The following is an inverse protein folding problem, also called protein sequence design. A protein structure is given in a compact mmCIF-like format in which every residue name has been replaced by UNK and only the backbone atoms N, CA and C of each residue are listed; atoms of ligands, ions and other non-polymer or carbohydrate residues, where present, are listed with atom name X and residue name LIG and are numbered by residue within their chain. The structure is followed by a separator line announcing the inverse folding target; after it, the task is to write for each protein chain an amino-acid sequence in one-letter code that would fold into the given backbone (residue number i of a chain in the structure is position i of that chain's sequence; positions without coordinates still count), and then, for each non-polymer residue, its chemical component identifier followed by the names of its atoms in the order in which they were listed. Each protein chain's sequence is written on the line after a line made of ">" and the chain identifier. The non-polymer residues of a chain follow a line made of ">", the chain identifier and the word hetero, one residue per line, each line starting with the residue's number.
data_IF_387168874536
#
_entry.id   IF_387168874536
#
_cell.length_a   1.000
_cell.length_b   1.000
_cell.length_c   1.000
_cell.angle_alpha   90.00
_cell.angle_beta   90.00
_cell.angle_gamma   90.00
#
_symmetry.space_group_name_H-M   'P 1'
#
loop_
_entity.id
_entity.type
_entity.pdbx_description
1 polymer ?
#
# COMPACT_ATOMS: atom_id res chain seq x y z
N UNK A 1 -21.09 -3.30 -3.51
CA UNK A 1 -20.89 -1.85 -2.90
C UNK A 1 -22.41 -1.68 -1.65
N UNK A 2 -22.40 -1.29 -0.50
CA UNK A 2 -23.42 -1.12 0.20
C UNK A 2 -23.77 0.10 0.35
N UNK A 3 -25.05 0.98 0.29
CA UNK A 3 -25.10 2.63 0.64
C UNK A 3 -26.24 2.98 0.97
N UNK A 4 -26.26 3.86 2.17
CA UNK A 4 -27.29 4.04 3.07
C UNK A 4 -26.93 6.08 2.96
N UNK A 5 -27.64 6.61 2.98
CA UNK A 5 -28.41 8.35 3.81
C UNK A 5 -28.59 8.12 5.15
N UNK A 6 -27.38 8.84 5.79
CA UNK A 6 -27.25 8.34 7.50
C UNK A 6 -27.74 10.10 8.36
N UNK A 7 -28.50 10.25 9.02
CA UNK A 7 -29.07 11.57 9.69
C UNK A 7 -28.33 11.58 10.38
N UNK A 8 -27.41 12.87 10.10
CA UNK A 8 -26.96 13.68 11.11
C UNK A 8 -27.15 14.45 12.08
N UNK A 9 -26.91 15.39 12.65
CA UNK A 9 -26.81 16.36 14.01
C UNK A 9 -27.51 17.60 12.94
N UNK A 10 -26.20 17.85 11.88
CA UNK A 10 -26.72 18.65 10.99
C UNK A 10 -27.18 18.84 9.78
N UNK A 11 -27.73 17.71 9.26
CA UNK A 11 -28.18 17.22 7.64
C UNK A 11 -28.08 15.69 7.67
N UNK A 12 -28.05 15.48 6.47
CA UNK A 12 -27.93 13.99 5.97
C UNK A 12 -26.58 13.77 5.41
N UNK A 13 -26.12 12.07 5.74
CA UNK A 13 -24.56 11.88 5.11
C UNK A 13 -25.02 10.46 4.16
N UNK A 14 -24.57 10.58 2.82
CA UNK A 14 -24.29 9.53 2.23
C UNK A 14 -23.59 8.97 2.40
N UNK A 15 -23.37 7.52 2.68
CA UNK A 15 -22.50 6.61 3.20
C UNK A 15 -22.24 5.45 2.12
N UNK A 16 -20.94 4.94 1.36
CA UNK A 16 -21.34 4.13 0.57
C UNK A 16 -20.09 3.10 0.99
N UNK A 17 -20.09 2.01 1.17
CA UNK A 17 -18.94 1.08 1.73
C UNK A 17 -18.57 -0.49 0.74
N UNK A 18 -17.51 -0.35 0.39
CA UNK A 18 -17.48 -1.85 -0.20
C UNK A 18 -17.87 -2.84 0.07
N UNK A 19 -18.33 -3.85 -0.59
CA UNK A 19 -19.02 -5.61 0.27
C UNK A 19 -18.02 -6.86 -0.48
N UNK A 20 -16.78 -5.87 -1.50
CA UNK A 20 -16.37 -7.42 -1.83
C UNK A 20 -14.69 -6.25 -2.14
N UNK A 21 -13.80 -7.18 -1.76
CA UNK A 21 -12.00 -7.06 -2.27
C UNK A 21 -12.20 -6.19 -3.15
N UNK A 22 -12.84 -6.95 -4.66
CA UNK A 22 -12.61 -5.78 -5.66
C UNK A 22 -12.66 -4.41 -6.06
N UNK A 23 -13.46 -3.63 -4.74
CA UNK A 23 -14.07 -2.59 -4.32
C UNK A 23 -13.08 -1.83 -3.39
N UNK A 24 -12.18 -2.58 -3.01
CA UNK A 24 -11.18 -2.02 -2.08
C UNK A 24 -9.85 -1.40 -2.47
N UNK A 25 -9.43 -0.58 -2.19
CA UNK A 25 -7.96 -0.21 -2.94
C UNK A 25 -7.03 -0.77 -2.13
N UNK A 26 -5.60 -0.24 -2.27
CA UNK A 26 -4.43 -0.62 -1.35
C UNK A 26 -4.13 0.32 -0.58
N UNK A 27 -4.41 1.30 -0.71
CA UNK A 27 -4.29 2.51 0.42
C UNK A 27 -5.01 2.28 1.28
N UNK A 28 -6.39 1.91 0.85
CA UNK A 28 -7.74 1.94 2.51
C UNK A 28 -7.04 0.79 2.76
N UNK A 29 -6.51 -0.78 2.62
CA UNK A 29 -6.20 -1.33 3.41
C UNK A 29 -4.73 -0.77 3.94
N UNK A 30 -4.15 -0.59 3.73
CA UNK A 30 -2.57 0.15 4.15
C UNK A 30 -3.16 0.80 5.79
N UNK A 31 -4.20 1.96 5.42
CA UNK A 31 -4.73 2.44 6.52
C UNK A 31 -5.05 1.88 7.56
N UNK A 32 -6.08 0.93 6.70
CA UNK A 32 -6.34 -0.12 8.00
C UNK A 32 -5.19 -0.76 8.93
N UNK A 33 -4.09 -1.06 8.45
CA UNK A 33 -3.17 -1.95 8.46
C UNK A 33 -2.12 -1.38 9.81
N UNK A 34 -2.47 0.55 8.94
CA UNK A 34 -1.78 1.18 10.21
C UNK A 34 -2.06 1.29 11.41
N UNK A 35 -3.56 1.42 11.57
CA UNK A 35 -4.01 0.95 12.84
C UNK A 35 -4.52 -0.42 13.76
N UNK A 36 -3.47 -0.36 14.91
CA UNK A 36 -3.78 -1.63 15.52
C UNK A 36 -4.95 -1.94 16.15
N UNK A 37 -5.76 -0.95 16.88
CA UNK A 37 -6.94 -1.20 17.40
C UNK A 37 -7.46 -0.02 16.71
N UNK A 38 -8.01 -0.70 15.68
CA UNK A 38 -8.97 -0.26 14.47
C UNK A 38 -10.51 -0.71 15.43
N UNK A 39 -11.22 0.83 15.23
CA UNK A 39 -12.66 0.75 15.55
C UNK A 39 -13.74 0.34 14.85
N UNK A 40 -14.81 -0.14 14.87
CA UNK A 40 -15.76 0.36 13.70
C UNK A 40 -16.09 1.37 12.68
N UNK A 41 -16.00 2.59 13.30
CA UNK A 41 -15.93 3.93 12.94
C UNK A 41 -15.20 4.12 12.20
N UNK A 42 -13.51 3.82 12.65
CA UNK A 42 -12.90 4.50 11.71
C UNK A 42 -12.46 3.27 10.48
N UNK A 43 -13.07 2.24 10.84
CA UNK A 43 -12.73 1.31 9.23
C UNK A 43 -14.05 1.73 8.70
N UNK A 44 -15.00 2.11 9.27
CA UNK A 44 -15.90 2.38 8.02
C UNK A 44 -15.61 3.95 7.37
N UNK A 45 -15.28 4.99 8.08
CA UNK A 45 -14.50 5.71 7.34
C UNK A 45 -13.08 5.92 6.31
N UNK A 46 -12.10 4.77 6.71
CA UNK A 46 -11.53 4.48 5.67
C UNK A 46 -12.08 4.11 4.54
N UNK A 47 -12.87 2.97 4.52
CA UNK A 47 -13.03 2.44 2.96
C UNK A 47 -14.53 3.22 3.08
N UNK A 48 -15.37 3.91 3.59
CA UNK A 48 -15.99 5.20 2.97
C UNK A 48 -15.46 6.31 2.38
N UNK A 49 -14.28 6.71 2.41
CA UNK A 49 -13.30 8.02 2.25
C UNK A 49 -14.03 8.95 3.00
N UNK A 50 -14.94 9.03 4.07
CA UNK A 50 -15.38 9.89 5.04
C UNK A 50 -15.10 10.49 5.91
N UNK A 51 -15.08 11.50 6.10
CA UNK A 51 -14.04 11.51 7.67
C UNK A 51 -14.95 11.15 9.01
N UNK A 52 -13.81 11.04 9.94
CA UNK A 52 -14.53 10.30 11.46
C UNK A 52 -15.45 10.84 11.71
N UNK A 53 -15.10 12.48 12.12
CA UNK A 53 -15.58 13.45 12.82
C UNK A 53 -17.55 13.53 12.26
N UNK A 54 -17.13 13.59 10.83
CA UNK A 54 -18.61 13.05 10.13
C UNK A 54 -19.05 12.39 10.75
N UNK A 55 -18.79 10.82 10.63
CA UNK A 55 -19.21 9.43 11.32
C UNK A 55 -19.79 9.73 12.84
N UNK A 56 -19.36 10.48 13.65
CA UNK A 56 -19.56 10.90 15.13
C UNK A 56 -20.77 11.66 14.97
N UNK A 57 -21.24 12.49 13.58
CA UNK A 57 -22.17 13.11 13.64
C UNK A 57 -23.36 12.76 13.59
N UNK A 58 -23.34 11.36 13.28
CA UNK A 58 -24.46 10.46 12.86
C UNK A 58 -25.74 9.87 14.49
N UNK A 59 -26.83 10.46 14.16
CA UNK A 59 -27.65 10.53 15.25
C UNK A 59 -28.21 9.06 15.64
N UNK A 60 -28.05 7.71 15.07
CA UNK A 60 -28.46 6.53 15.25
C UNK A 60 -27.17 5.88 15.45
N UNK A 61 -26.60 4.81 16.31
CA UNK A 61 -25.52 4.08 16.41
C UNK A 61 -25.91 3.02 15.36
N UNK A 62 -26.98 2.19 15.79
CA UNK A 62 -27.61 0.74 14.56
C UNK A 62 -27.77 0.86 13.30
N UNK A 63 -27.74 2.46 12.62
CA UNK A 63 -27.67 2.41 11.36
C UNK A 63 -26.44 2.04 10.86
N UNK A 64 -25.54 1.98 11.54
CA UNK A 64 -24.01 1.59 11.27
C UNK A 64 -23.62 -0.15 11.17
N UNK A 65 -25.33 -0.86 11.68
CA UNK A 65 -24.64 -2.02 11.66
C UNK A 65 -24.67 -3.04 10.44
N UNK A 66 -25.11 -2.57 9.54
CA UNK A 66 -25.44 -3.90 7.91
C UNK A 66 -23.58 -2.91 7.24
N UNK A 67 -22.89 -1.99 7.75
CA UNK A 67 -21.49 -1.88 7.42
C UNK A 67 -20.74 -2.50 8.72
N UNK A 68 -21.01 -2.67 9.74
CA UNK A 68 -19.99 -3.53 10.30
C UNK A 68 -19.95 -5.14 10.15
N UNK A 69 -21.30 -5.84 9.62
CA UNK A 69 -21.13 -7.22 8.80
C UNK A 69 -20.76 -7.50 7.52
N UNK A 70 -20.43 -5.57 6.95
CA UNK A 70 -19.63 -6.15 5.26
C UNK A 70 -18.35 -5.33 5.80
N UNK A 71 -17.89 -4.96 6.97
CA UNK A 71 -16.59 -5.13 7.34
C UNK A 71 -16.11 -6.31 7.85
N UNK A 72 -16.64 -6.65 8.76
CA UNK A 72 -16.51 -8.11 8.83
C UNK A 72 -16.08 -9.20 7.92
N UNK A 73 -16.91 -9.45 6.63
CA UNK A 73 -17.39 -10.02 5.60
C UNK A 73 -15.80 -9.75 4.70
N UNK A 74 -15.66 -8.55 4.54
CA UNK A 74 -14.08 -7.98 4.00
C UNK A 74 -13.18 -8.57 4.41
N UNK A 75 -12.91 -8.43 6.37
CA UNK A 75 -12.38 -9.48 7.06
C UNK A 75 -11.95 -10.69 6.95
N UNK A 76 -12.60 -11.48 6.24
CA UNK A 76 -12.11 -13.05 5.99
C UNK A 76 -11.88 -12.90 4.73
N UNK A 77 -12.74 -12.02 3.43
CA UNK A 77 -12.04 -12.25 2.36
C UNK A 77 -10.46 -12.04 2.29
N UNK A 78 -9.74 -11.15 3.23
CA UNK A 78 -8.62 -10.31 2.45
C UNK A 78 -7.78 -11.78 3.44
N UNK A 79 -7.80 -12.52 4.38
CA UNK A 79 -7.32 -13.98 4.50
C UNK A 79 -6.84 -14.92 3.39
N UNK A 80 -7.76 -15.07 2.86
CA UNK A 80 -7.99 -15.73 1.15
C UNK A 80 -6.89 -15.21 0.09
N UNK A 81 -7.00 -13.96 0.10
CA UNK A 81 -6.35 -13.39 -0.81
C UNK A 81 -5.00 -13.27 -0.99
N UNK A 82 -4.55 -13.64 0.16
CA UNK A 82 -2.96 -13.56 0.48
C UNK A 82 -2.74 -15.18 -0.48
N UNK A 83 -3.38 -16.04 -0.43
CA UNK A 83 -3.31 -17.73 -0.92
C UNK A 83 -3.54 -17.51 -2.43
N UNK A 84 -4.10 -16.08 -3.11
CA UNK A 84 -4.29 -16.42 -4.54
C UNK A 84 -3.42 -16.65 -5.49
N UNK A 85 -3.49 -17.72 -6.53
CA UNK A 85 -2.00 -17.23 -7.73
C UNK A 85 -2.40 -16.85 -8.50
N UNK A 86 -3.50 -16.29 -8.59
CA UNK A 86 -3.77 -15.72 -9.66
C UNK A 86 -3.30 -13.80 -10.53
N UNK A 87 -2.51 -14.11 -10.66
CA UNK A 87 -1.79 -12.69 -11.35
C UNK A 87 -2.78 -12.06 -12.68
N UNK A 88 -3.20 -10.98 -12.39
CA UNK A 88 -3.84 -10.19 -13.65
C UNK A 88 -2.80 -9.99 -14.63
N UNK A 89 -3.26 -9.67 -16.02
CA UNK A 89 -2.69 -9.93 -17.39
C UNK A 89 -2.27 -8.10 -17.75
N UNK A 90 -3.48 -7.20 -16.81
CA UNK A 90 -3.68 -6.25 -17.26
C UNK A 90 -3.91 -5.50 -15.94
N UNK A 91 -3.37 -4.29 -15.57
CA UNK A 91 -3.60 -3.16 -14.71
C UNK A 91 -3.75 -1.40 -15.69
N UNK A 92 -4.52 -0.69 -15.07
CA UNK A 92 -4.96 -0.26 -15.87
C UNK A 92 -5.17 1.68 -14.49
N UNK A 93 -4.45 2.34 -15.06
CA UNK A 93 -3.57 3.64 -13.89
C UNK A 93 -4.62 4.79 -14.20
N UNK A 94 -5.16 5.66 -14.10
CA UNK A 94 -6.11 7.32 -13.89
C UNK A 94 -4.79 8.20 -13.48
N UNK A 95 -3.55 8.17 -14.55
CA UNK A 95 -2.92 9.06 -14.22
C UNK A 95 -3.00 10.45 -14.20
N UNK A 96 -2.32 11.32 -13.06
CA UNK A 96 -3.23 12.78 -13.19
C UNK A 96 -2.69 13.65 -14.17
N UNK A 97 -3.59 14.60 -15.12
CA UNK A 97 -3.61 14.84 -16.25
C UNK A 97 -4.01 14.22 -18.05
N UNK A 98 -3.66 12.90 -17.41
CA UNK A 98 -4.55 12.17 -18.63
C UNK A 98 -6.21 11.88 -18.65
N UNK A 99 -6.55 12.40 -19.51
CA UNK A 99 -7.87 11.98 -19.85
C UNK A 99 -8.06 11.17 -19.88
N UNK A 100 -7.04 9.69 -20.61
CA UNK A 100 -7.33 8.35 -21.07
C UNK A 100 -6.67 7.73 -19.87
N UNK A 101 -7.34 6.56 -19.47
CA UNK A 101 -7.10 5.58 -18.57
C UNK A 101 -5.50 4.75 -19.10
N UNK A 102 -4.39 4.83 -18.44
CA UNK A 102 -3.41 4.08 -19.21
C UNK A 102 -3.48 2.34 -18.90
N UNK A 103 -3.76 1.61 -19.73
CA UNK A 103 -3.30 0.00 -19.55
C UNK A 103 -1.93 -0.75 -20.14
N UNK A 104 -1.17 -0.79 -18.65
CA UNK A 104 -0.42 -1.35 -18.72
C UNK A 104 -0.43 -3.04 -18.70
N UNK A 105 0.48 -3.80 -19.17
CA UNK A 105 0.69 -5.34 -19.19
C UNK A 105 1.62 -5.89 -18.19
N UNK A 106 0.88 -6.81 -17.22
CA UNK A 106 2.06 -7.23 -16.32
C UNK A 106 2.90 -8.61 -17.09
N UNK A 107 4.01 -8.19 -16.44
CA UNK A 107 4.76 -9.06 -16.98
C UNK A 107 5.48 -9.82 -15.85
N UNK A 108 5.57 -11.43 -16.03
CA UNK A 108 6.18 -12.20 -14.59
C UNK A 108 7.66 -11.87 -14.54
N UNK A 109 8.00 -11.35 -15.18
CA UNK A 109 9.43 -10.87 -14.80
C UNK A 109 9.92 -9.48 -14.36
N UNK A 110 10.52 -9.17 -13.04
CA UNK A 110 10.96 -7.61 -12.68
C UNK A 110 12.21 -7.67 -13.37
N UNK A 111 13.33 -8.35 -14.37
CA UNK A 111 14.23 -7.96 -15.18
C UNK A 111 14.08 -7.19 -16.11
N UNK A 112 12.99 -7.15 -16.60
CA UNK A 112 12.33 -5.80 -17.61
C UNK A 112 11.96 -4.79 -17.00
N UNK A 113 12.32 -4.37 -16.05
CA UNK A 113 12.58 -2.73 -16.20
C UNK A 113 13.91 -2.22 -16.17
N UNK A 114 13.87 -1.27 -15.91
CA UNK A 114 15.41 -0.76 -16.15
C UNK A 114 16.44 -0.71 -14.82
N UNK A 115 17.56 -0.90 -14.99
CA UNK A 115 18.14 -1.29 -14.21
C UNK A 115 17.83 -0.70 -12.57
N UNK A 116 17.87 0.49 -12.13
CA UNK A 116 17.13 1.11 -10.99
C UNK A 116 16.34 0.85 -10.69
N UNK A 117 15.03 0.40 -11.20
CA UNK A 117 13.73 -0.24 -10.96
C UNK A 117 14.33 -1.15 -10.25
N UNK A 118 14.90 -2.02 -10.90
CA UNK A 118 14.80 -3.53 -10.66
C UNK A 118 16.19 -3.92 -9.43
N UNK A 119 17.03 -2.83 -9.64
CA UNK A 119 17.73 -2.79 -7.92
C UNK A 119 16.70 -2.21 -6.56
N UNK A 120 16.46 -1.58 -7.06
CA UNK A 120 15.39 -0.52 -5.84
C UNK A 120 14.34 -1.68 -5.65
N UNK A 121 13.30 -2.17 -6.12
CA UNK A 121 12.52 -3.14 -5.64
C UNK A 121 13.11 -4.64 -5.19
N UNK A 122 14.35 -5.08 -5.73
CA UNK A 122 15.16 -6.21 -5.03
C UNK A 122 15.32 -5.81 -3.83
N UNK A 123 16.04 -4.32 -3.50
CA UNK A 123 16.39 -3.80 -1.96
C UNK A 123 15.37 -4.06 -0.62
N UNK A 124 14.36 -3.63 -1.22
CA UNK A 124 12.79 -3.96 -0.41
C UNK A 124 11.91 -5.34 -0.45
N UNK A 125 12.71 -6.02 -1.15
CA UNK A 125 12.28 -7.49 -1.43
C UNK A 125 12.80 -8.00 -0.26
N UNK A 126 14.49 -7.57 -0.57
CA UNK A 126 15.48 -8.61 0.62
C UNK A 126 15.28 -8.12 1.68
N UNK A 127 14.90 -6.75 1.96
CA UNK A 127 14.60 -6.03 3.73
C UNK A 127 13.67 -6.77 4.20
N UNK A 128 12.32 -6.62 3.25
CA UNK A 128 10.89 -7.69 4.10
C UNK A 128 11.37 -9.20 4.40
N UNK A 129 12.18 -9.58 3.21
CA UNK A 129 12.27 -10.98 3.74
C UNK A 129 13.31 -11.17 4.95
N UNK A 130 14.41 -10.31 5.16
CA UNK A 130 15.06 -10.62 5.96
C UNK A 130 15.03 -10.15 7.31
N UNK A 131 13.48 -9.33 7.07
CA UNK A 131 13.21 -8.71 8.55
C UNK A 131 12.42 -9.72 9.04
N UNK A 132 11.45 -10.41 8.07
CA UNK A 132 10.85 -11.77 8.26
C UNK A 132 11.10 -12.75 9.03
N UNK A 133 12.38 -13.75 8.28
CA UNK A 133 13.60 -14.15 8.75
C UNK A 133 14.25 -13.84 10.15
N UNK A 134 14.44 -12.64 10.24
CA UNK A 134 14.92 -12.48 11.80
C UNK A 134 13.83 -12.46 12.98
N UNK A 135 12.43 -12.49 12.67
CA UNK A 135 11.56 -12.37 13.85
C UNK A 135 10.81 -13.81 13.67
N UNK A 136 10.45 -14.51 12.79
CA UNK A 136 9.96 -15.79 12.77
C UNK A 136 10.72 -16.95 12.90
N UNK A 137 12.09 -16.75 11.94
CA UNK A 137 12.96 -17.96 11.54
C UNK A 137 12.59 -18.15 9.97
N UNK A 138 13.73 -18.85 9.44
CA UNK A 138 13.81 -19.33 7.95
C UNK A 138 13.03 -20.20 7.67
N UNK A 139 12.61 -21.49 8.65
CA UNK A 139 11.47 -22.06 8.39
C UNK A 139 10.75 -21.43 8.00
N UNK A 140 10.15 -20.43 8.87
CA UNK A 140 8.58 -19.81 8.77
C UNK A 140 8.30 -19.20 7.58
N UNK A 141 9.60 -18.43 6.92
CA UNK A 141 9.99 -17.87 5.76
C UNK A 141 8.92 -18.50 4.67
N UNK A 142 8.98 -19.41 4.20
CA UNK A 142 8.97 -20.41 3.43
C UNK A 142 7.22 -20.63 3.15
N UNK A 143 6.92 -21.00 4.29
CA UNK A 143 5.36 -21.44 4.41
C UNK A 143 4.17 -20.18 4.74
N UNK A 144 4.79 -19.25 5.86
CA UNK A 144 4.01 -18.39 6.13
C UNK A 144 4.35 -17.23 5.91
N UNK A 145 5.19 -16.08 4.96
CA UNK A 145 5.54 -15.37 4.52
C UNK A 145 4.15 -14.34 3.48
N UNK A 146 3.60 -13.15 4.27
CA UNK A 146 3.06 -12.53 3.74
C UNK A 146 3.38 -11.21 4.01
N UNK A 147 4.04 -10.63 2.89
CA UNK A 147 4.88 -9.21 2.62
C UNK A 147 4.11 -7.98 3.31
N UNK A 148 4.56 -7.24 4.22
CA UNK A 148 3.32 -6.14 4.04
C UNK A 148 3.04 -4.96 2.87
N UNK A 149 1.79 -4.56 3.28
CA UNK A 149 0.83 -3.84 2.10
C UNK A 149 1.98 -2.67 1.62
N UNK A 150 3.22 -2.03 2.95
CA UNK A 150 4.10 -1.13 2.45
C UNK A 150 5.35 -1.51 1.40
N UNK A 151 5.71 -2.65 1.66
CA UNK A 151 6.32 -2.85 0.77
C UNK A 151 6.06 -3.57 -0.33
N UNK A 152 4.45 -4.20 -0.23
CA UNK A 152 4.03 -4.29 -1.59
C UNK A 152 3.84 -3.05 -2.60
N UNK A 153 3.34 -2.16 -1.94
CA UNK A 153 3.22 -1.03 -2.69
C UNK A 153 4.52 -0.51 -3.40
N UNK A 154 5.64 -0.45 -2.63
CA UNK A 154 6.52 0.30 -2.87
C UNK A 154 6.83 -0.34 -4.49
N UNK A 155 7.42 -1.87 -4.27
CA UNK A 155 7.76 -2.77 -5.27
C UNK A 155 7.01 -2.49 -6.38
N UNK A 156 5.66 -2.64 -6.78
CA UNK A 156 4.90 -2.16 -7.36
C UNK A 156 4.95 -0.76 -8.07
N UNK A 157 5.18 0.33 -7.35
CA UNK A 157 5.53 1.76 -7.71
C UNK A 157 6.47 1.69 -8.69
N UNK A 158 8.06 0.96 -8.11
CA UNK A 158 8.90 0.94 -8.82
C UNK A 158 8.74 0.15 -9.99
N UNK A 159 8.32 -1.40 -10.28
CA UNK A 159 7.94 -1.94 -11.30
C UNK A 159 6.74 -1.36 -12.30
N UNK A 160 5.89 -0.93 -11.69
CA UNK A 160 4.82 0.18 -12.92
C UNK A 160 5.08 1.30 -13.68
N UNK A 161 6.19 1.91 -12.54
CA UNK A 161 6.53 3.74 -12.91
C UNK A 161 6.98 4.14 -14.13
N UNK A 162 7.76 3.54 -15.00
CA UNK A 162 8.05 3.25 -16.07
C UNK A 162 7.13 3.30 -17.91
N UNK A 163 6.53 2.57 -17.12
CA UNK A 163 5.41 1.62 -18.08
C UNK A 163 4.11 2.50 -18.21
N UNK A 164 3.82 2.89 -16.59
CA UNK A 164 2.35 3.58 -16.82
C UNK A 164 2.47 5.13 -16.79
N UNK A 165 3.58 5.67 -16.90
CA UNK A 165 3.74 6.96 -17.25
C UNK A 165 4.85 7.04 -18.66
N UNK A 166 5.49 6.31 -18.75
CA UNK A 166 6.19 6.49 -19.95
C UNK A 166 7.55 7.35 -19.53
N UNK A 167 7.65 7.15 -18.89
CA UNK A 167 8.94 8.14 -18.20
C UNK A 167 10.26 7.86 -17.90
N UNK A 168 11.12 8.13 -18.31
CA UNK A 168 12.40 7.78 -17.48
C UNK A 168 12.54 7.55 -16.20
N UNK A 169 13.22 6.69 -15.86
CA UNK A 169 13.12 6.26 -13.83
C UNK A 169 13.43 7.08 -13.19
N UNK A 170 13.10 7.50 -12.32
CA UNK A 170 13.55 8.47 -11.49
C UNK A 170 12.98 8.19 -9.94
N UNK A 171 13.80 7.99 -8.83
CA UNK A 171 13.07 7.75 -7.55
C UNK A 171 12.73 8.50 -6.93
N UNK A 172 12.38 9.68 -7.20
CA UNK A 172 11.94 10.68 -6.35
C UNK A 172 10.38 10.71 -6.91
N UNK A 173 10.28 10.57 -8.32
CA UNK A 173 8.90 10.70 -8.81
C UNK A 173 8.46 9.13 -8.94
N UNK A 174 9.00 8.08 -8.82
CA UNK A 174 8.51 7.00 -8.10
C UNK A 174 8.03 6.68 -6.68
N UNK A 175 8.48 7.45 -5.85
CA UNK A 175 8.41 7.82 -4.57
C UNK A 175 6.64 8.31 -4.25
N UNK A 176 6.43 9.79 -5.68
CA UNK A 176 4.98 10.03 -5.53
C UNK A 176 3.95 9.26 -6.19
N UNK A 177 4.80 8.17 -7.14
CA UNK A 177 3.80 7.39 -7.81
C UNK A 177 3.14 6.39 -7.02
N UNK A 178 4.01 5.74 -5.57
CA UNK A 178 3.03 5.30 -5.00
C UNK A 178 1.60 5.55 -4.21
N UNK A 179 1.84 7.09 -4.43
CA UNK A 179 -0.10 7.50 -3.96
C UNK A 179 -0.63 7.07 -5.06
N UNK A 180 -0.57 6.45 -6.46
CA UNK A 180 -0.94 5.99 -7.55
C UNK A 180 -1.40 4.47 -7.23
N UNK A 181 -0.72 3.93 -7.01
CA UNK A 181 -0.24 2.61 -6.67
C UNK A 181 -1.41 2.44 -5.74
N UNK A 182 -1.75 3.13 -4.49
CA UNK A 182 -2.92 3.20 -3.17
C UNK A 182 -4.00 3.08 -3.86
N UNK A 183 -4.05 3.64 -5.28
CA UNK A 183 -5.24 3.86 -5.30
C UNK A 183 -5.87 2.27 -6.35
N UNK A 184 -4.87 1.34 -6.83
CA UNK A 184 -5.06 0.17 -7.13
C UNK A 184 -6.14 -0.52 -6.53
N UNK A 185 -6.65 -1.28 -7.31
CA UNK A 185 -7.51 -2.32 -6.42
C UNK A 185 -6.36 -3.58 -5.50
N UNK A 186 -7.09 -3.97 -4.27
CA UNK A 186 -6.00 -4.91 -4.03
C UNK A 186 -6.34 -6.15 -4.31
N UNK A 187 -7.27 -6.09 -4.48
CA UNK A 187 -7.23 -7.79 -5.78
C UNK A 187 -6.41 -7.43 -6.69
N UNK A 188 -5.98 -7.10 -7.34
CA UNK A 188 -4.99 -6.67 -8.47
C UNK A 188 -3.45 -6.37 -7.99
N UNK A 189 -3.34 -5.61 -7.03
CA UNK A 189 -2.23 -5.17 -6.37
C UNK A 189 -1.43 -6.44 -6.11
N UNK A 190 -2.05 -7.57 -4.92
CA UNK A 190 -1.46 -8.31 -4.02
C UNK A 190 -0.94 -9.31 -4.61
N UNK A 191 -1.91 -10.18 -5.55
CA UNK A 191 -0.88 -11.13 -6.58
C UNK A 191 -0.06 -10.69 -7.37
N UNK A 192 -0.29 -9.75 -7.65
CA UNK A 192 1.63 -9.29 -8.34
C UNK A 192 2.47 -8.70 -7.40
N UNK A 193 2.58 -8.13 -6.48
CA UNK A 193 3.41 -8.33 -5.31
C UNK A 193 3.93 -9.90 -4.95
N UNK A 194 3.05 -9.96 -4.46
CA UNK A 194 3.26 -11.70 -4.12
C UNK A 194 4.13 -12.37 -4.86
N UNK A 195 3.71 -12.25 -6.77
CA UNK A 195 4.46 -13.10 -7.31
C UNK A 195 5.71 -12.70 -6.77
N UNK A 196 6.31 -11.07 -6.61
CA UNK A 196 7.40 -10.62 -6.60
C UNK A 196 8.07 -10.63 -5.42
N UNK A 197 7.92 -11.15 -4.35
CA UNK A 197 8.27 -11.48 -3.18
C UNK A 197 8.29 -13.25 -3.26
N UNK A 198 7.71 -13.81 -4.32
CA UNK A 198 7.71 -15.39 -4.01
C UNK A 198 8.50 -15.91 -5.33
N UNK A 199 8.72 -14.89 -6.52
CA UNK A 199 10.02 -15.34 -7.36
C UNK A 199 11.20 -15.05 -6.90
N UNK A 200 11.77 -14.33 -6.38
CA UNK A 200 12.87 -13.99 -6.19
C UNK A 200 13.77 -14.14 -4.92
N UNK A 201 13.38 -15.51 -4.08
CA UNK A 201 13.81 -15.68 -3.03
C UNK A 201 15.41 -15.83 -2.91
N UNK A 202 16.23 -15.94 -4.26
CA UNK A 202 17.63 -15.99 -3.99
C UNK A 202 18.04 -14.23 -3.67
N UNK A 203 17.09 -13.58 -3.66
CA UNK A 203 17.55 -11.79 -3.17
C UNK A 203 17.73 -11.90 -1.59
N UNK A 204 17.88 -12.75 -0.90
CA UNK A 204 18.11 -12.59 0.63
C UNK A 204 19.42 -13.07 0.71
N UNK A 205 19.85 -13.59 -0.26
CA UNK A 205 21.34 -13.34 -0.08
C UNK A 205 21.99 -12.21 0.02
N UNK A 206 22.60 -11.51 0.67
CA UNK A 206 23.55 -10.95 1.58
C UNK A 206 24.51 -10.61 -0.40
N UNK A 207 24.19 -9.73 -1.22
CA UNK A 207 25.37 -9.06 -1.80
C UNK A 207 25.02 -7.58 -1.60
N UNK A 208 25.69 -6.91 -0.40
CA UNK A 208 26.07 -5.79 -0.26
C UNK A 208 25.49 -4.77 -0.85
N UNK A 209 24.04 -4.40 0.03
CA UNK A 209 23.47 -3.54 -0.52
C UNK A 209 23.57 -1.86 0.08
N UNK A 210 23.64 -1.27 -1.22
CA UNK A 210 23.82 -0.21 -1.54
C UNK A 210 23.10 0.93 -0.64
N UNK A 211 21.81 0.30 -0.30
CA UNK A 211 21.19 1.21 0.17
C UNK A 211 21.42 1.40 1.60
N UNK A 212 22.32 0.52 2.27
CA UNK A 212 22.37 0.97 3.49
C UNK A 212 23.28 2.39 3.50
N UNK A 213 24.19 2.19 2.46
CA UNK A 213 25.11 3.36 2.56
C UNK A 213 24.11 4.71 2.08
N UNK A 214 23.04 5.12 1.44
CA UNK A 214 22.30 5.82 1.18
C UNK A 214 20.86 6.44 2.39
N UNK A 215 20.67 5.31 3.07
CA UNK A 215 19.47 5.50 4.40
C UNK A 215 20.27 5.87 5.17
N UNK A 216 22.23 5.70 5.25
CA UNK A 216 22.70 6.25 6.72
C UNK A 216 23.11 7.94 6.09
N UNK A 217 23.45 8.18 5.04
CA UNK A 217 23.22 10.15 4.28
C UNK A 217 21.86 10.17 4.44
N UNK A 218 20.64 9.75 4.23
CA UNK A 218 19.44 10.30 4.77
C UNK A 218 19.04 10.68 5.80
N UNK A 219 19.79 9.58 7.10
CA UNK A 219 19.29 9.83 8.34
C UNK A 219 20.48 10.59 9.02
N UNK A 220 21.44 11.08 8.40
CA UNK A 220 22.20 12.31 9.08
C UNK A 220 21.80 13.37 8.40
N UNK A 221 21.04 13.46 7.38
CA UNK A 221 20.73 15.03 6.59
C UNK A 221 19.44 15.70 7.34
N UNK A 222 18.79 14.80 7.80
CA UNK A 222 17.62 14.97 9.28
C UNK A 222 18.17 15.32 10.09
N UNK A 223 19.37 14.89 10.86
CA UNK A 223 20.18 15.15 11.90
C UNK A 223 20.73 16.66 11.97
N UNK A 224 21.20 17.29 10.49
CA UNK A 224 22.39 18.05 10.05
C UNK A 224 21.15 19.22 9.96
N UNK A 225 20.01 18.94 9.76
CA UNK A 225 19.15 19.94 9.65
C UNK A 225 18.40 20.41 11.21
N UNK A 226 18.37 19.76 11.80
CA UNK A 226 17.46 20.14 13.48
C UNK A 226 18.94 20.78 13.84
N UNK A 227 20.09 20.74 13.75
CA UNK A 227 21.20 21.80 14.58
C UNK A 227 21.33 23.17 14.12
N UNK A 228 20.93 23.42 13.03
CA UNK A 228 20.62 24.66 12.70
C UNK A 228 19.75 25.78 12.96
N UNK A 229 18.80 25.40 13.63
CA UNK A 229 17.51 25.97 14.32
C UNK A 229 17.71 26.16 15.96
N UNK A 230 18.75 25.59 16.12
CA UNK A 230 19.16 26.26 17.55
C UNK A 230 20.55 27.27 17.68
N UNK A 231 20.03 28.90 16.65
CA UNK A 231 20.83 30.15 16.83
C UNK A 231 19.48 31.17 18.38
N UNK A 232 20.33 30.61 19.18
CA UNK A 232 20.14 31.33 20.38
C UNK A 232 20.84 32.52 20.14
N UNK A 233 19.93 33.45 20.18
CA UNK A 233 20.09 35.31 19.79
C UNK A 233 19.83 35.31 21.56
N UNK A 234 21.28 35.90 22.27
CA UNK A 234 21.25 36.54 23.23
C UNK A 234 21.76 37.63 22.97
N UNK A 235 21.75 39.16 23.47
CA UNK A 235 22.41 40.13 23.88
C UNK A 235 23.96 40.48 24.03
#
# INVERSE_FOLDING_TARGET
>A
MIEKTLKTTDGKLRVKIPTQLSDVTLGQMMAMQAKPQLNDIEAISILSGIAADDLYSVKNIDDFRDFGDAVLSLSYQIKYLYNSEAIPKQVTFHLPGSVQPTTVKVLQKLAVEPAGAFMAARDIIAEEINTHIKQYGESDWKENFNPSLNACCQVLAHYFFCRATGEKYNEYKVEEFCNQVKNMRVTEALPIAKHFFTCYPNLSKPKTSYWHRLLRVWKKGQVSSRLKSLNISTP
#
